data_IF_688398826273
#
_entry.id   IF_688398826273
#
_cell.length_a   1.000
_cell.length_b   1.000
_cell.length_c   1.000
_cell.angle_alpha   90.00
_cell.angle_beta   90.00
_cell.angle_gamma   90.00
#
_symmetry.space_group_name_H-M   'P 1'
#
loop_
_entity.id
_entity.type
_entity.pdbx_description
1 polymer ?
#
# COMPACT_ATOMS: atom_id res chain seq x y z
N UNK A 1 2.45 -4.62 -0.77
CA UNK A 1 1.55 -4.05 -1.01
C UNK A 1 1.25 -2.95 -0.18
N UNK A 2 1.04 -1.49 -0.23
CA UNK A 2 0.92 -0.15 0.24
C UNK A 2 -0.39 0.14 1.33
N UNK A 3 -0.55 0.68 2.42
CA UNK A 3 -1.90 1.03 2.55
C UNK A 3 -1.63 2.79 2.27
N UNK A 4 -2.59 3.48 1.65
CA UNK A 4 -2.92 4.84 1.04
C UNK A 4 -3.43 5.36 2.30
N UNK A 5 -3.66 6.83 2.29
CA UNK A 5 -4.77 7.27 2.90
C UNK A 5 -4.99 8.59 1.64
N UNK A 6 -6.64 8.45 1.35
CA UNK A 6 -6.83 9.47 0.31
C UNK A 6 -7.90 10.31 1.72
N UNK A 7 -6.88 11.37 1.24
CA UNK A 7 -8.12 12.85 1.28
C UNK A 7 -8.43 13.91 0.57
N UNK A 8 -10.05 13.76 0.51
CA UNK A 8 -10.60 14.07 -0.81
C UNK A 8 -12.03 14.00 -0.19
N UNK A 9 -12.53 15.58 -0.13
CA UNK A 9 -13.73 15.90 -0.04
C UNK A 9 -14.74 15.24 -1.39
N UNK A 10 -14.88 15.21 -2.34
CA UNK A 10 -15.56 14.98 -3.40
C UNK A 10 -15.54 13.56 -3.58
N UNK A 11 -16.84 12.94 -3.11
CA UNK A 11 -17.06 11.29 -3.04
C UNK A 11 -16.61 10.64 -4.09
N UNK A 12 -16.81 11.66 -5.52
CA UNK A 12 -16.73 10.48 -6.45
C UNK A 12 -14.75 10.10 -6.94
N UNK A 13 -14.45 11.18 -6.51
CA UNK A 13 -13.09 11.40 -7.44
C UNK A 13 -12.18 10.57 -5.91
N UNK A 14 -13.13 9.97 -4.48
CA UNK A 14 -12.48 9.78 -3.82
C UNK A 14 -12.66 8.27 -3.88
N UNK A 15 -13.53 8.18 -4.52
CA UNK A 15 -14.14 6.57 -4.94
C UNK A 15 -13.53 5.96 -6.10
N UNK A 16 -13.80 6.70 -6.86
CA UNK A 16 -12.22 6.95 -7.99
C UNK A 16 -11.05 6.19 -8.27
N UNK A 17 -10.46 6.92 -7.17
CA UNK A 17 -8.84 6.74 -6.52
C UNK A 17 -8.84 5.62 -5.65
N UNK A 18 -9.70 5.08 -4.90
CA UNK A 18 -9.81 4.13 -4.21
C UNK A 18 -9.88 2.78 -4.97
N UNK A 19 -10.58 3.13 -5.50
CA UNK A 19 -11.55 1.79 -6.61
C UNK A 19 -9.91 1.47 -7.27
N UNK A 20 -9.48 2.56 -7.84
CA UNK A 20 -8.03 2.26 -8.76
C UNK A 20 -6.98 1.66 -7.97
N UNK A 21 -6.42 2.14 -6.38
CA UNK A 21 -5.80 1.74 -5.50
C UNK A 21 -5.70 0.31 -4.99
N UNK A 22 -7.55 -0.24 -5.05
CA UNK A 22 -8.12 -2.17 -4.81
C UNK A 22 -7.60 -2.32 -5.82
N UNK A 23 -7.46 -2.39 -6.66
CA UNK A 23 -7.78 -2.71 -8.39
C UNK A 23 -5.95 -3.52 -8.55
N UNK A 24 -5.52 -2.49 -7.93
CA UNK A 24 -3.69 -2.31 -8.20
C UNK A 24 -2.86 -3.24 -6.88
N UNK A 25 -4.29 -3.63 -6.34
CA UNK A 25 -3.73 -4.41 -5.21
C UNK A 25 -3.27 -3.67 -4.07
N UNK A 26 -3.70 -2.34 -3.54
CA UNK A 26 -2.97 -1.05 -2.28
C UNK A 26 -4.37 -1.53 -1.34
N UNK A 27 -4.44 -1.21 -0.32
CA UNK A 27 -5.25 -0.85 0.52
C UNK A 27 -5.56 0.66 0.67
N UNK A 28 -6.89 0.87 0.73
CA UNK A 28 -6.80 2.37 0.59
C UNK A 28 -7.92 3.17 1.12
N UNK A 29 -7.85 3.56 2.69
CA UNK A 29 -8.62 4.42 3.06
C UNK A 29 -8.68 5.89 2.98
N UNK A 30 -10.25 6.05 3.09
CA UNK A 30 -10.67 7.77 2.58
C UNK A 30 -11.19 8.38 3.79
N UNK A 31 -10.67 9.60 3.87
CA UNK A 31 -10.69 11.02 5.02
C UNK A 31 -11.66 11.79 3.77
N UNK A 32 -12.82 12.78 4.36
CA UNK A 32 -13.27 13.73 3.57
C UNK A 32 -12.86 14.98 4.07
N UNK A 33 -12.60 15.19 5.22
CA UNK A 33 -12.08 16.63 6.05
C UNK A 33 -10.36 16.07 6.45
N UNK A 34 -9.57 17.15 6.70
CA UNK A 34 -8.15 17.60 7.10
C UNK A 34 -8.25 17.01 8.40
N UNK A 35 -9.41 17.09 9.36
CA UNK A 35 -9.32 16.81 10.63
C UNK A 35 -9.04 15.27 10.84
N UNK A 36 -10.38 14.41 10.03
CA UNK A 36 -10.43 12.90 10.24
C UNK A 36 -8.95 12.21 9.39
N UNK A 37 -8.22 12.80 8.39
CA UNK A 37 -7.18 12.87 7.81
C UNK A 37 -5.89 12.54 9.37
N UNK A 38 -5.65 13.86 10.12
CA UNK A 38 -5.11 13.85 10.82
C UNK A 38 -5.10 12.67 12.20
N UNK A 39 -6.73 12.43 12.30
CA UNK A 39 -7.07 11.23 13.59
C UNK A 39 -6.32 9.77 12.83
N UNK A 40 -6.96 9.75 11.76
CA UNK A 40 -6.63 8.61 11.09
C UNK A 40 -4.63 8.02 10.57
N UNK A 41 -4.40 8.96 10.40
CA UNK A 41 -2.75 9.01 9.72
C UNK A 41 -2.01 8.82 11.51
N UNK A 42 -2.35 9.41 12.49
CA UNK A 42 -1.88 9.39 14.21
C UNK A 42 -2.54 7.82 14.72
N UNK A 43 -3.76 7.43 14.31
CA UNK A 43 -4.24 5.98 14.89
C UNK A 43 -3.33 4.83 13.55
N UNK A 44 -3.31 4.86 12.58
CA UNK A 44 -2.83 3.54 11.55
C UNK A 44 -1.49 4.35 10.85
N UNK A 45 -0.55 3.17 11.14
CA UNK A 45 0.68 3.80 9.77
C UNK A 45 0.22 3.40 8.15
N UNK A 46 0.18 4.64 7.20
CA UNK A 46 0.12 4.93 6.17
C UNK A 46 1.52 4.86 5.47
N UNK A 47 1.87 4.06 4.44
CA UNK A 47 2.98 4.12 3.61
C UNK A 47 2.99 5.45 2.41
N UNK A 48 1.75 5.91 2.57
CA UNK A 48 1.58 7.42 1.72
C UNK A 48 0.45 8.05 1.90
N UNK A 49 0.11 9.37 1.88
CA UNK A 49 -0.97 10.09 1.97
C UNK A 49 -1.41 10.82 0.04
N UNK A 50 -1.95 10.43 -0.31
CA UNK A 50 -2.85 11.36 -1.42
C UNK A 50 -3.91 12.48 -0.75
N UNK A 51 -3.35 13.84 -0.62
CA UNK A 51 -4.33 14.56 0.20
C UNK A 51 -4.39 16.29 -1.19
N UNK A 52 -6.12 15.94 -1.25
CA UNK A 52 -6.13 17.27 -1.92
C UNK A 52 -6.14 18.79 -1.19
N UNK A 53 -5.35 19.76 -1.92
CA UNK A 53 -5.09 20.86 -1.35
C UNK A 53 -6.52 21.38 -0.75
N UNK A 54 -7.32 21.66 -2.01
CA UNK A 54 -8.72 22.26 -1.73
C UNK A 54 -9.80 21.45 -0.65
N UNK A 55 -9.52 21.28 0.19
CA UNK A 55 -10.58 20.52 1.45
C UNK A 55 -10.90 21.86 2.11
N UNK A 56 -12.37 21.43 2.81
CA UNK A 56 -13.13 22.10 3.30
C UNK A 56 -12.36 22.40 5.03
N UNK A 57 -12.77 23.60 5.43
CA UNK A 57 -12.17 23.82 6.71
C UNK A 57 -10.92 23.80 6.89
N UNK A 58 -10.14 22.54 7.03
CA UNK A 58 -8.77 22.63 6.97
C UNK A 58 -8.09 22.30 5.62
N UNK A 59 -7.49 23.34 5.31
CA UNK A 59 -7.00 23.04 3.82
C UNK A 59 -5.87 22.10 3.85
N UNK A 60 -5.67 21.36 2.82
CA UNK A 60 -4.37 20.60 2.61
C UNK A 60 -3.07 20.65 3.19
N UNK A 61 -2.62 22.08 2.54
CA UNK A 61 -1.47 22.46 3.44
C UNK A 61 -1.28 22.71 4.53
N UNK A 62 -2.31 22.91 5.26
CA UNK A 62 -2.37 23.00 6.59
C UNK A 62 -2.48 21.82 7.29
N UNK A 63 -3.43 20.72 6.55
CA UNK A 63 -3.50 19.64 7.08
C UNK A 63 -1.41 18.55 7.29
N UNK A 64 -1.02 18.66 6.19
CA UNK A 64 0.25 18.31 5.76
C UNK A 64 1.12 18.99 6.58
N UNK A 65 1.19 20.17 6.58
CA UNK A 65 1.80 20.83 8.39
C UNK A 65 1.40 20.38 9.61
N UNK A 66 0.23 20.10 9.89
CA UNK A 66 -0.50 19.51 10.98
C UNK A 66 0.22 17.84 11.13
N UNK A 67 0.18 16.92 10.08
CA UNK A 67 0.97 15.72 9.64
C UNK A 67 2.23 15.93 10.88
N UNK A 68 2.91 16.54 9.66
CA UNK A 68 4.77 16.55 10.14
C UNK A 68 4.71 17.01 11.65
N UNK A 69 3.90 18.27 12.41
CA UNK A 69 4.30 18.54 13.66
C UNK A 69 3.77 17.09 14.56
N UNK A 70 2.72 16.16 13.98
CA UNK A 70 2.43 14.92 14.68
C UNK A 70 3.38 14.00 14.44
N UNK A 71 4.12 14.42 14.19
CA UNK A 71 4.99 13.37 13.45
C UNK A 71 4.91 12.09 12.94
N UNK A 72 4.06 12.74 11.70
CA UNK A 72 3.81 11.49 10.80
C UNK A 72 4.43 11.78 9.52
N UNK A 73 5.20 11.12 9.30
CA UNK A 73 6.52 10.94 7.80
C UNK A 73 6.06 10.53 6.41
N UNK A 74 4.89 9.87 6.79
CA UNK A 74 4.30 9.26 5.54
C UNK A 74 4.56 9.95 4.30
N UNK A 75 5.09 9.63 3.17
CA UNK A 75 5.10 10.64 2.23
C UNK A 75 3.83 11.15 1.62
N UNK A 76 3.57 12.43 1.66
CA UNK A 76 2.70 12.90 0.64
C UNK A 76 2.53 13.64 -0.77
N UNK A 77 1.65 13.25 -1.10
CA UNK A 77 1.32 13.54 -2.62
C UNK A 77 0.01 14.36 -2.81
N UNK A 78 0.54 15.56 -3.02
CA UNK A 78 -0.83 16.79 -3.25
C UNK A 78 -1.66 16.51 -4.32
N UNK A 79 -2.75 16.49 -4.37
CA UNK A 79 -3.75 17.04 -5.20
C UNK A 79 -3.91 18.82 -5.48
N UNK A 80 -3.53 19.27 -6.63
CA UNK A 80 -3.85 20.36 -6.96
C UNK A 80 -4.46 21.05 -8.14
N UNK A 81 -5.80 21.55 -8.34
CA UNK A 81 -6.01 22.31 -9.01
C UNK A 81 -5.05 23.31 -9.74
N UNK A 82 -4.34 23.79 -9.53
CA UNK A 82 -3.63 24.86 -9.52
C UNK A 82 -1.65 24.66 -9.75
N UNK A 83 -1.63 25.06 -11.26
CA UNK A 83 -0.20 25.02 -11.51
C UNK A 83 0.26 25.43 -11.18
N UNK A 84 0.17 27.02 -10.80
CA UNK A 84 1.29 27.90 -10.94
C UNK A 84 2.38 27.45 -10.04
N UNK A 85 3.73 28.19 -10.16
CA UNK A 85 5.04 27.67 -9.23
C UNK A 85 4.84 28.18 -7.85
N UNK A 86 3.94 29.31 -7.68
CA UNK A 86 3.99 29.90 -6.38
C UNK A 86 3.66 28.96 -5.55
N UNK A 87 2.00 28.01 -6.10
CA UNK A 87 1.74 27.03 -5.37
C UNK A 87 2.69 25.67 -4.49
N UNK A 88 3.34 25.10 -5.79
CA UNK A 88 4.55 24.55 -5.92
C UNK A 88 5.56 24.44 -4.71
N UNK A 89 5.90 25.88 -4.96
CA UNK A 89 6.99 26.34 -3.65
C UNK A 89 6.26 26.36 -2.28
N UNK A 90 5.57 27.07 -2.15
CA UNK A 90 4.52 27.24 -0.81
C UNK A 90 4.07 25.82 -0.29
N UNK A 91 3.73 24.57 -1.08
CA UNK A 91 3.37 23.11 -0.53
C UNK A 91 4.94 22.49 -0.35
N UNK A 92 5.98 22.87 -1.07
CA UNK A 92 7.44 22.15 -0.71
C UNK A 92 7.83 22.67 0.70
N UNK A 93 7.55 23.63 1.27
CA UNK A 93 7.89 24.38 2.87
C UNK A 93 7.03 23.71 3.67
N UNK A 94 5.75 23.20 3.39
CA UNK A 94 4.97 22.89 4.79
C UNK A 94 5.34 20.75 4.59
N UNK A 95 6.03 20.49 3.56
CA UNK A 95 6.42 19.43 4.07
C UNK A 95 6.07 18.24 3.21
N UNK A 96 5.24 18.87 2.17
CA UNK A 96 5.11 17.41 1.15
C UNK A 96 6.00 16.99 0.19
N UNK A 97 5.69 15.95 -0.02
CA UNK A 97 7.21 15.38 -1.00
C UNK A 97 6.75 15.44 -2.56
N UNK A 98 6.13 15.94 -2.68
CA UNK A 98 5.42 15.66 -4.46
C UNK A 98 4.12 16.07 -4.41
N UNK A 99 3.65 16.60 -5.98
CA UNK A 99 2.55 17.41 -6.39
C UNK A 99 2.06 16.64 -7.60
N UNK A 100 0.77 16.34 -8.02
CA UNK A 100 -0.32 16.04 -9.21
C UNK A 100 -1.10 17.33 -9.50
N UNK A 101 -0.93 17.60 -10.52
CA UNK A 101 -2.36 18.73 -10.82
C UNK A 101 -3.36 17.87 -11.61
N UNK A 102 -4.77 18.58 -10.82
CA UNK A 102 -5.84 18.18 -11.92
C UNK A 102 -6.12 19.18 -12.91
N UNK A 103 -6.11 18.11 -13.96
CA UNK A 103 -6.79 17.27 -14.31
C UNK A 103 -5.66 15.95 -14.80
N UNK A 104 -5.50 14.86 -13.69
CA UNK A 104 -4.66 13.85 -14.05
C UNK A 104 -4.87 12.07 -14.71
N UNK A 105 -4.03 11.39 -15.37
CA UNK A 105 -4.36 10.08 -15.45
C UNK A 105 -4.05 9.48 -14.37
N UNK A 106 -4.52 8.21 -13.96
CA UNK A 106 -4.47 7.29 -12.82
C UNK A 106 -3.15 6.49 -13.34
N UNK A 107 -2.67 6.20 -13.76
CA UNK A 107 -1.04 6.03 -14.24
C UNK A 107 -0.47 6.79 -13.86
N UNK A 108 -0.57 8.43 -14.42
CA UNK A 108 0.57 8.75 -13.43
C UNK A 108 0.52 9.05 -12.11
N UNK A 109 -1.04 9.26 -11.18
CA UNK A 109 -0.81 9.46 -9.65
C UNK A 109 -0.06 7.85 -8.88
N UNK A 110 -0.46 6.74 -10.19
CA UNK A 110 0.45 5.76 -9.67
C UNK A 110 2.00 5.65 -9.80
N UNK A 111 2.18 6.12 -10.76
CA UNK A 111 3.97 5.81 -10.78
C UNK A 111 4.32 7.18 -9.87
N UNK A 112 3.66 8.08 -9.53
CA UNK A 112 4.58 9.00 -8.76
C UNK A 112 4.15 8.45 -7.37
N UNK A 113 2.88 8.22 -6.47
CA UNK A 113 2.64 7.22 -5.30
C UNK A 113 4.52 6.15 -5.22
N UNK A 114 4.45 5.45 -6.15
CA UNK A 114 5.28 4.27 -6.16
C UNK A 114 6.69 4.72 -6.13
N UNK A 115 6.87 6.04 -6.98
CA UNK A 115 8.42 6.49 -6.50
C UNK A 115 8.06 7.62 -5.10
N UNK A 116 7.54 7.79 -4.88
CA UNK A 116 7.17 8.46 -3.00
C UNK A 116 7.73 7.34 -1.76
N UNK A 117 6.65 5.90 -2.01
CA UNK A 117 7.03 5.50 -1.34
C UNK A 117 8.15 4.49 -1.27
N UNK A 118 9.34 4.57 -2.47
CA UNK A 118 10.41 4.02 -2.66
C UNK A 118 11.60 5.03 -1.94
N UNK A 119 10.93 6.27 -1.78
CA UNK A 119 11.79 7.29 -1.51
C UNK A 119 11.94 8.01 -0.07
N UNK A 120 10.33 7.71 0.54
CA UNK A 120 10.16 7.74 1.83
C UNK A 120 10.13 6.30 2.38
N UNK A 121 10.84 4.92 2.42
CA UNK A 121 11.58 3.91 3.30
C UNK A 121 12.94 4.31 2.76
N UNK A 122 13.46 4.30 3.75
CA UNK A 122 14.82 3.62 3.93
C UNK A 122 14.81 2.66 3.22
N UNK A 123 16.29 2.33 2.63
CA UNK A 123 16.39 1.23 1.55
C UNK A 123 15.52 -0.09 1.39
N UNK A 124 14.50 0.08 0.66
CA UNK A 124 13.52 -1.32 0.95
C UNK A 124 14.40 -1.67 -0.09
N UNK A 125 14.96 -3.12 0.16
CA UNK A 125 15.66 -3.95 -1.32
C UNK A 125 14.56 -3.71 -2.22
N UNK A 126 15.11 -3.47 -3.24
CA UNK A 126 14.45 -3.44 -5.08
C UNK A 126 13.83 -4.73 -5.00
N UNK A 127 14.11 -5.95 -4.62
CA UNK A 127 13.74 -7.15 -4.86
C UNK A 127 13.91 -8.37 -3.09
N UNK A 128 12.35 -8.22 -3.32
CA UNK A 128 12.27 -9.43 -1.70
C UNK A 128 13.12 -11.05 -2.45
N UNK A 129 14.09 -11.55 -1.29
CA UNK A 129 13.64 -13.33 -1.93
C UNK A 129 14.18 -13.56 -0.67
N UNK A 130 13.39 -15.02 -0.40
CA UNK A 130 13.15 -15.68 -0.05
C UNK A 130 13.19 -17.10 -0.74
N UNK A 131 14.50 -18.10 0.07
CA UNK A 131 15.02 -19.00 -0.69
C UNK A 131 14.70 -18.99 -2.15
N UNK A 132 13.75 -19.71 -2.75
CA UNK A 132 14.57 -19.73 -4.75
C UNK A 132 13.06 -18.82 -4.93
N UNK A 133 12.37 -18.19 -3.65
CA UNK A 133 11.30 -16.91 -4.42
C UNK A 133 11.70 -15.34 -4.23
N UNK A 134 11.49 -15.04 -4.71
CA UNK A 134 11.46 -13.41 -5.58
C UNK A 134 10.20 -12.57 -5.97
N UNK A 135 10.38 -11.08 -5.53
CA UNK A 135 9.32 -10.67 -5.98
C UNK A 135 9.76 -8.89 -5.84
N UNK A 136 9.24 -8.64 -7.15
CA UNK A 136 9.90 -6.96 -7.51
C UNK A 136 8.92 -6.66 -7.07
N UNK A 137 8.76 -5.88 -5.77
CA UNK A 137 7.68 -4.44 -5.96
C UNK A 137 7.20 -3.71 -6.84
N UNK A 138 8.33 -3.19 -7.19
CA UNK A 138 7.86 -2.21 -8.02
C UNK A 138 7.85 -2.37 -9.69
N UNK A 139 8.18 -3.19 -10.05
CA UNK A 139 7.57 -3.90 -11.33
C UNK A 139 6.11 -5.03 -11.02
N UNK A 140 5.72 -5.36 -10.02
CA UNK A 140 4.90 -6.34 -9.57
C UNK A 140 4.98 -7.81 -10.25
N UNK A 141 6.03 -7.95 -9.94
CA UNK A 141 6.44 -9.07 -10.59
C UNK A 141 7.08 -10.22 -9.64
N UNK A 142 6.62 -11.64 -9.77
CA UNK A 142 7.35 -12.66 -9.16
C UNK A 142 7.36 -14.06 -9.72
N UNK A 143 8.54 -14.31 -9.05
CA UNK A 143 9.41 -15.79 -9.80
C UNK A 143 9.43 -16.62 -8.79
N UNK A 144 9.59 -17.63 -8.78
CA UNK A 144 10.37 -19.04 -8.50
C UNK A 144 11.48 -19.68 -9.30
N UNK A 145 12.53 -19.27 -8.44
CA UNK A 145 13.92 -19.89 -9.40
C UNK A 145 13.61 -19.21 -10.62
N UNK A 146 14.14 -19.88 -12.48
CA UNK A 146 13.71 -18.75 -13.28
C UNK A 146 12.25 -18.86 -13.86
N UNK A 147 11.15 -18.89 -13.22
CA UNK A 147 10.19 -19.37 -13.52
C UNK A 147 9.20 -18.16 -12.87
N UNK A 148 8.61 -17.00 -14.03
CA UNK A 148 7.93 -16.31 -13.56
C UNK A 148 6.62 -16.66 -13.19
N UNK A 149 5.57 -16.11 -11.92
CA UNK A 149 4.80 -16.71 -11.24
C UNK A 149 3.42 -15.29 -11.50
N UNK A 150 2.60 -15.36 -12.31
CA UNK A 150 1.37 -14.75 -12.66
C UNK A 150 0.56 -14.91 -11.28
N UNK A 151 0.71 -13.56 -10.90
CA UNK A 151 -0.01 -13.46 -9.51
C UNK A 151 -1.18 -12.40 -9.39
N UNK A 152 -2.50 -12.29 -9.22
CA UNK A 152 -3.71 -11.40 -9.04
C UNK A 152 -3.06 -9.90 -8.10
N UNK A 153 -3.46 -8.90 -8.50
CA UNK A 153 -3.04 -7.72 -6.99
C UNK A 153 -2.55 -8.30 -5.87
N UNK A 154 -4.00 -8.74 -5.41
CA UNK A 154 -3.74 -9.51 -4.15
C UNK A 154 -3.58 -10.26 -3.35
N UNK A 155 -3.08 -11.53 -4.13
CA UNK A 155 -2.05 -12.62 -4.24
C UNK A 155 -0.90 -12.35 -3.90
N UNK A 156 -0.54 -11.12 -4.69
CA UNK A 156 0.79 -10.38 -4.86
C UNK A 156 1.18 -9.80 -3.72
N UNK A 157 0.11 -8.86 -3.13
CA UNK A 157 0.31 -8.20 -1.45
C UNK A 157 0.27 -9.24 -0.71
N UNK A 158 -0.31 -10.23 -0.75
CA UNK A 158 -0.42 -11.20 0.49
C UNK A 158 1.27 -12.24 0.55
N UNK A 159 1.76 -12.16 -0.75
CA UNK A 159 2.99 -13.07 -0.84
C UNK A 159 4.00 -11.58 -0.83
N UNK A 160 3.84 -10.72 -0.66
CA UNK A 160 4.66 -9.34 -0.36
C UNK A 160 4.83 -9.23 0.98
N UNK A 161 3.46 -9.69 1.88
CA UNK A 161 3.16 -9.09 3.32
C UNK A 161 4.25 -10.12 3.74
N UNK A 162 4.20 -11.73 3.46
CA UNK A 162 5.20 -12.49 3.73
C UNK A 162 6.49 -12.34 3.44
N UNK A 163 7.19 -12.31 1.98
CA UNK A 163 8.02 -11.89 2.03
C UNK A 163 9.14 -10.81 2.45
N UNK A 164 8.33 -10.06 3.36
CA UNK A 164 8.82 -9.01 3.91
C UNK A 164 8.89 -9.42 5.49
N UNK A 165 8.46 -10.37 5.71
CA UNK A 165 8.84 -10.60 7.21
C UNK A 165 8.74 -12.35 7.28
N UNK A 166 10.16 -12.94 6.88
CA UNK A 166 10.24 -14.29 6.34
C UNK A 166 10.17 -14.75 7.72
N UNK A 167 9.74 -16.30 8.22
CA UNK A 167 9.67 -16.79 9.21
C UNK A 167 8.77 -16.52 10.48
N UNK A 168 7.87 -15.07 10.65
CA UNK A 168 7.49 -14.30 11.21
C UNK A 168 5.88 -15.09 10.78
N UNK A 169 4.93 -15.16 12.09
CA UNK A 169 3.51 -15.62 12.28
C UNK A 169 2.63 -14.69 11.87
N UNK A 170 2.00 -14.32 10.79
CA UNK A 170 1.19 -13.40 10.37
C UNK A 170 -0.12 -13.76 10.84
N UNK A 171 -1.19 -13.05 11.55
CA UNK A 171 -2.18 -13.62 11.68
C UNK A 171 -3.15 -13.34 10.78
N UNK A 172 -4.22 -13.51 10.46
CA UNK A 172 -5.51 -13.65 9.58
C UNK A 172 -5.74 -11.95 9.94
N UNK A 173 -6.32 -11.50 10.65
CA UNK A 173 -6.23 -9.96 10.74
C UNK A 173 -5.38 -9.31 10.31
N UNK A 174 -3.67 -8.98 10.49
CA UNK A 174 -2.56 -8.69 9.99
C UNK A 174 -2.81 -9.18 8.64
N UNK A 175 -2.78 -10.07 8.01
CA UNK A 175 -3.09 -10.16 6.91
C UNK A 175 -4.33 -9.45 5.36
N UNK A 176 -5.24 -9.53 6.55
CA UNK A 176 -6.71 -8.53 5.93
C UNK A 176 -6.23 -7.53 6.06
N UNK A 177 -5.89 -6.86 7.09
CA UNK A 177 -5.63 -5.43 7.25
C UNK A 177 -4.59 -4.58 6.52
N UNK A 178 -3.29 -6.06 5.59
CA UNK A 178 -2.43 -5.49 4.41
C UNK A 178 -3.14 -5.35 3.12
N UNK A 179 -3.79 -6.61 3.06
CA UNK A 179 -4.41 -6.79 1.83
C UNK A 179 -5.66 -6.14 1.33
N UNK A 180 -6.61 -5.38 2.55
CA UNK A 180 -7.94 -4.97 2.16
C UNK A 180 -8.25 -4.06 3.02
N UNK A 181 -9.30 -3.08 2.62
CA UNK A 181 -9.15 -1.58 3.65
C UNK A 181 -10.29 -1.84 4.90
N UNK A 182 -10.19 -1.32 5.47
CA UNK A 182 -11.10 -0.94 7.04
C UNK A 182 -12.64 -1.53 6.14
N UNK A 183 -13.23 -1.01 5.07
CA UNK A 183 -14.71 -0.91 5.32
C UNK A 183 -15.30 -2.44 4.48
N UNK A 184 -14.15 -3.14 4.20
CA UNK A 184 -14.24 -4.76 4.00
C UNK A 184 -15.17 -5.57 4.88
N UNK A 185 -17.04 -6.09 4.82
CA UNK A 185 -17.57 -6.23 5.88
C UNK A 185 -17.01 -7.83 6.13
N UNK A 186 -16.93 -8.46 4.57
CA UNK A 186 -16.93 -9.78 4.67
C UNK A 186 -15.56 -10.54 5.19
N UNK A 187 -15.21 -10.66 6.54
CA UNK A 187 -13.79 -11.27 7.28
C UNK A 187 -13.31 -12.29 7.09
N UNK A 188 -14.13 -13.51 7.24
CA UNK A 188 -14.09 -14.57 8.13
C UNK A 188 -13.13 -15.68 7.19
N UNK A 189 -13.47 -15.74 5.72
CA UNK A 189 -12.36 -17.25 5.32
C UNK A 189 -11.76 -16.38 4.14
N UNK A 190 -11.51 -15.28 3.58
CA UNK A 190 -11.00 -14.50 2.91
C UNK A 190 -9.32 -14.87 2.80
N UNK A 191 -8.78 -14.65 3.64
CA UNK A 191 -7.34 -14.58 3.77
C UNK A 191 -7.24 -16.70 3.14
N UNK A 192 -7.94 -17.43 3.97
CA UNK A 192 -7.50 -18.50 3.48
C UNK A 192 -7.94 -19.02 2.03
N UNK A 193 -8.70 -18.82 1.73
CA UNK A 193 -8.83 -19.00 0.25
C UNK A 193 -7.64 -18.12 -1.00
N UNK A 194 -7.38 -17.12 -0.40
CA UNK A 194 -6.13 -16.61 -1.00
C UNK A 194 -4.81 -17.36 -0.78
N UNK A 195 -4.33 -17.92 0.20
CA UNK A 195 -3.28 -18.54 0.47
C UNK A 195 -3.76 -19.78 -0.03
N UNK A 196 -4.66 -20.42 -0.26
CA UNK A 196 -4.91 -21.46 -1.28
C UNK A 196 -4.41 -21.54 -2.25
N UNK A 197 -5.08 -20.37 -2.93
CA UNK A 197 -4.82 -19.57 -4.69
C UNK A 197 -2.99 -19.18 -4.29
N UNK A 198 -2.37 -18.90 -3.36
CA UNK A 198 -1.42 -18.87 -3.34
C UNK A 198 -0.19 -19.89 -3.77
N UNK A 199 -0.21 -21.01 -2.99
CA UNK A 199 0.30 -21.73 -2.62
C UNK A 199 0.06 -22.94 -4.05
N UNK A 200 -1.21 -22.75 -4.48
CA UNK A 200 -1.51 -23.16 -5.84
C UNK A 200 -0.51 -23.12 -7.37
N UNK A 201 -0.26 -21.65 -6.99
CA UNK A 201 1.00 -20.67 -8.13
C UNK A 201 2.42 -21.12 -7.66
N UNK A 202 2.57 -20.77 -6.00
CA UNK A 202 4.15 -20.72 -5.86
C UNK A 202 4.54 -21.88 -5.31
N UNK A 203 3.77 -23.08 -4.78
CA UNK A 203 4.16 -23.99 -4.04
C UNK A 203 4.33 -25.25 -4.61
N UNK A 204 2.64 -25.58 -5.32
CA UNK A 204 2.47 -26.69 -5.90
C UNK A 204 3.35 -26.91 -6.92
N UNK A 205 3.59 -26.06 -8.23
CA UNK A 205 4.07 -26.57 -9.40
C UNK A 205 5.87 -26.63 -9.47
N UNK A 206 6.14 -26.52 -8.40
CA UNK A 206 7.42 -26.78 -7.79
C UNK A 206 8.27 -27.30 -6.62
N UNK A 207 6.83 -28.49 -6.18
CA UNK A 207 6.76 -29.50 -4.93
C UNK A 207 7.17 -28.67 -3.97
N UNK A 208 6.93 -27.41 -2.95
CA UNK A 208 7.49 -26.94 -2.42
C UNK A 208 6.31 -26.60 -1.47
N UNK A 209 6.37 -26.42 -0.11
CA UNK A 209 5.84 -26.00 1.01
C UNK A 209 5.99 -24.80 1.55
N UNK A 210 6.20 -23.34 1.31
CA UNK A 210 7.05 -22.38 1.77
C UNK A 210 6.09 -21.92 2.74
N UNK A 211 4.60 -21.54 2.15
CA UNK A 211 3.63 -21.08 3.37
C UNK A 211 3.06 -21.91 4.26
N UNK A 212 2.97 -22.20 5.57
CA UNK A 212 2.80 -23.02 6.29
C UNK A 212 1.50 -22.58 6.91
N UNK A 213 0.76 -23.24 7.60
CA UNK A 213 -0.38 -23.10 8.54
C UNK A 213 -0.15 -23.25 9.90
N UNK A 214 0.23 -22.24 10.66
CA UNK A 214 0.26 -21.73 12.13
C UNK A 214 -1.43 -22.18 12.73
N UNK A 215 -1.69 -23.40 13.06
CA UNK A 215 -2.74 -23.79 13.43
C UNK A 215 -3.63 -22.53 15.15
N UNK A 216 -4.82 -21.88 14.49
CA UNK A 216 -5.39 -21.01 15.55
C UNK A 216 -4.78 -19.68 15.89
N UNK A 217 -3.74 -19.23 15.00
CA UNK A 217 -3.17 -18.28 14.51
C UNK A 217 -2.93 -17.34 13.48
N UNK A 218 -2.68 -18.08 12.37
CA UNK A 218 -1.92 -17.74 11.05
C UNK A 218 -1.23 -18.34 10.15
N UNK A 219 -0.54 -17.57 9.30
CA UNK A 219 0.45 -18.55 8.36
C UNK A 219 1.62 -17.93 8.61
N UNK A 220 2.58 -18.57 8.20
CA UNK A 220 4.04 -18.09 8.09
C UNK A 220 5.03 -18.40 6.67
N UNK A 221 5.73 -18.12 6.24
CA UNK A 221 6.45 -18.56 5.12
C UNK A 221 7.85 -18.78 5.34
N UNK A 222 8.02 -19.53 5.13
CA UNK A 222 9.14 -19.89 5.58
C UNK A 222 10.31 -19.60 5.15
N UNK A 223 11.37 -18.76 6.30
CA UNK A 223 13.04 -18.83 5.49
C UNK A 223 13.74 -19.24 4.39
N UNK A 224 13.57 -20.06 4.29
CA UNK A 224 14.15 -21.39 2.88
C UNK A 224 13.47 -22.39 3.02
N UNK A 225 13.58 -22.68 1.91
CA UNK A 225 13.00 -24.00 1.11
C UNK A 225 13.49 -25.35 1.17
N UNK A 226 14.25 -25.61 2.42
CA UNK A 226 14.62 -26.63 3.49
C UNK A 226 14.17 -26.80 4.18
N UNK A 227 13.84 -28.39 4.11
CA UNK A 227 13.11 -29.29 4.96
C UNK A 227 13.36 -29.11 6.79
#
# INVERSE_FOLDING_TARGET
MVRVLIVEDELKMASLLRRGLLEEGHAADVATTGEDALWMAQSHPYEAIVLDVMLPGLSGFETCRQLRNAGVWAPVLMLTARGGVDDRVAGLDVGADDYLTKPFSFAELLARLRALIRRGGGERPTELVVGTLRLDPASRRAWRGRTEISLSPKEFALLEAFMRRPGQVLSRLQLLEHAWDFAYENRSNVIDVYVRYIREKVDRPFGTESIETVRGIGYRLRESDEE
#
